data_IF_966460063191
#
_entry.id   IF_966460063191
#
_cell.length_a   1.000
_cell.length_b   1.000
_cell.length_c   1.000
_cell.angle_alpha   90.00
_cell.angle_beta   90.00
_cell.angle_gamma   90.00
#
_symmetry.space_group_name_H-M   'P 1'
#
loop_
_entity.id
_entity.type
_entity.pdbx_description
1 polymer ?
#
# COMPACT_ATOMS: atom_id res chain seq x y z
N UNK A 1 -4.64 -26.50 25.21
CA UNK A 1 -4.44 -27.90 24.40
C UNK A 1 -5.97 -27.48 23.50
N UNK A 2 -7.61 -27.77 23.79
CA UNK A 2 -8.03 -27.65 23.07
C UNK A 2 -8.52 -26.44 22.17
N UNK A 3 -7.94 -25.37 22.93
CA UNK A 3 -8.76 -24.28 22.05
C UNK A 3 -7.55 -23.96 20.74
N UNK A 4 -5.75 -24.37 20.66
CA UNK A 4 -5.41 -24.76 19.50
C UNK A 4 -5.50 -25.33 18.60
N UNK A 5 -6.19 -26.71 19.04
CA UNK A 5 -6.97 -28.01 18.16
C UNK A 5 -8.11 -27.34 17.33
N UNK A 6 -8.83 -26.39 18.09
CA UNK A 6 -9.96 -25.72 17.39
C UNK A 6 -9.69 -24.72 16.45
N UNK A 7 -9.25 -23.99 16.95
CA UNK A 7 -8.69 -23.12 15.66
C UNK A 7 -8.14 -23.26 14.57
N UNK A 8 -7.45 -24.72 14.91
CA UNK A 8 -6.52 -25.30 13.44
C UNK A 8 -7.84 -25.54 12.94
N UNK A 9 -8.96 -26.83 13.28
CA UNK A 9 -9.57 -27.28 12.47
C UNK A 9 -10.65 -26.17 12.24
N UNK A 10 -10.77 -24.76 12.92
CA UNK A 10 -11.89 -23.88 12.18
C UNK A 10 -11.13 -23.38 11.09
N UNK A 11 -9.70 -22.98 10.95
CA UNK A 11 -9.08 -22.38 10.11
C UNK A 11 -9.20 -23.39 8.98
N UNK A 12 -9.15 -24.57 9.08
CA UNK A 12 -8.73 -25.98 8.01
C UNK A 12 -10.14 -25.46 7.23
N UNK A 13 -11.43 -26.16 8.04
CA UNK A 13 -12.58 -25.55 7.75
C UNK A 13 -13.51 -24.69 6.63
N UNK A 14 -12.64 -23.60 7.29
CA UNK A 14 -13.22 -21.92 6.59
C UNK A 14 -12.20 -21.98 5.37
N UNK A 15 -10.95 -22.12 5.21
CA UNK A 15 -9.95 -21.84 4.10
C UNK A 15 -9.84 -23.01 3.14
N UNK A 16 -9.90 -24.15 3.50
CA UNK A 16 -9.46 -25.10 2.79
C UNK A 16 -10.29 -26.20 2.60
N UNK A 17 -11.65 -26.01 3.23
CA UNK A 17 -12.77 -27.07 3.28
C UNK A 17 -13.38 -27.19 2.09
N UNK A 18 -13.57 -27.11 1.42
CA UNK A 18 -13.72 -26.59 0.07
C UNK A 18 -12.34 -27.82 -1.04
N UNK A 19 -11.79 -27.57 -0.91
CA UNK A 19 -10.42 -28.55 -1.32
C UNK A 19 -10.03 -29.52 -0.89
N UNK A 20 -10.31 -29.62 0.33
CA UNK A 20 -9.62 -31.46 0.77
C UNK A 20 -11.46 -32.09 0.70
N UNK A 21 -12.58 -31.15 0.67
CA UNK A 21 -13.45 -32.37 -0.16
C UNK A 21 -14.02 -32.56 -1.12
N UNK A 22 -13.50 -31.68 -2.08
CA UNK A 22 -12.87 -32.21 -3.41
C UNK A 22 -11.62 -32.99 -3.85
N UNK A 23 -11.19 -32.71 -3.03
CA UNK A 23 -9.58 -34.06 -3.02
C UNK A 23 -10.37 -35.40 -2.12
N UNK A 24 -10.74 -35.28 -0.92
CA UNK A 24 -10.94 -36.54 -0.38
C UNK A 24 -12.26 -37.09 -0.08
N UNK A 25 -13.15 -36.41 -0.80
CA UNK A 25 -14.80 -36.81 -0.64
C UNK A 25 -15.28 -36.58 0.60
N UNK A 26 -14.42 -36.08 1.68
CA UNK A 26 -15.10 -36.04 2.97
C UNK A 26 -14.72 -34.58 3.65
N UNK A 27 -16.10 -34.50 4.32
CA UNK A 27 -15.66 -32.87 4.89
C UNK A 27 -14.61 -32.88 6.14
N UNK A 28 -13.66 -31.74 6.12
CA UNK A 28 -12.84 -31.48 7.12
C UNK A 28 -14.23 -31.16 8.72
N UNK A 29 -13.55 -32.13 9.80
CA UNK A 29 -14.39 -32.23 10.45
C UNK A 29 -14.07 -32.15 12.34
N UNK A 30 -13.68 -30.96 12.90
CA UNK A 30 -13.40 -30.90 14.19
C UNK A 30 -13.36 -31.62 15.10
N UNK A 31 -12.62 -32.48 15.56
CA UNK A 31 -12.66 -33.55 16.70
C UNK A 31 -12.98 -33.19 18.37
N UNK A 32 -13.14 -31.51 18.09
CA UNK A 32 -13.82 -30.96 19.26
C UNK A 32 -14.67 -30.86 19.89
N UNK A 33 -15.55 -31.99 20.72
CA UNK A 33 -17.02 -31.74 21.16
C UNK A 33 -17.26 -30.85 21.84
N UNK A 34 -19.02 -30.26 21.63
CA UNK A 34 -19.56 -28.99 22.27
C UNK A 34 -18.85 -29.05 23.98
N UNK A 35 -18.71 -29.52 24.77
CA UNK A 35 -18.19 -29.43 25.98
C UNK A 35 -16.48 -29.26 26.00
N UNK A 36 -16.32 -28.96 25.17
CA UNK A 36 -14.61 -28.84 24.97
C UNK A 36 -14.69 -27.87 24.16
N UNK A 37 -15.49 -27.34 23.41
CA UNK A 37 -15.68 -26.32 22.98
C UNK A 37 -15.15 -25.05 23.72
N UNK A 38 -14.25 -24.14 23.06
CA UNK A 38 -13.74 -22.84 23.81
C UNK A 38 -14.83 -21.59 23.55
N UNK A 39 -15.33 -21.30 24.90
CA UNK A 39 -16.42 -20.06 24.84
C UNK A 39 -16.50 -19.11 24.19
N UNK A 40 -14.87 -18.67 24.59
CA UNK A 40 -15.10 -17.14 24.11
C UNK A 40 -13.76 -17.43 23.22
N UNK A 41 -13.79 -18.08 21.94
CA UNK A 41 -13.07 -17.80 20.64
C UNK A 41 -13.79 -16.48 20.07
N UNK A 42 -12.91 -15.10 19.90
CA UNK A 42 -13.67 -14.12 19.05
C UNK A 42 -13.64 -15.24 17.84
N UNK A 43 -14.75 -14.55 16.61
CA UNK A 43 -14.85 -15.99 15.90
C UNK A 43 -13.76 -15.25 14.83
N UNK A 44 -13.05 -16.50 14.63
CA UNK A 44 -11.81 -16.70 13.50
C UNK A 44 -12.09 -15.78 11.96
N UNK A 45 -12.85 -14.83 12.10
CA UNK A 45 -13.21 -14.53 10.67
C UNK A 45 -12.20 -14.71 9.82
N UNK A 46 -12.10 -15.76 9.21
CA UNK A 46 -10.94 -15.80 8.62
C UNK A 46 -10.84 -14.98 7.06
N UNK A 47 -10.09 -14.21 7.20
CA UNK A 47 -9.17 -12.66 6.29
C UNK A 47 -9.22 -14.15 5.53
N UNK A 48 -9.64 -14.07 4.28
CA UNK A 48 -8.59 -14.46 2.98
C UNK A 48 -8.34 -13.53 2.26
N UNK A 49 -7.06 -13.79 2.13
CA UNK A 49 -6.00 -12.90 1.24
C UNK A 49 -6.82 -12.28 -0.01
N UNK A 50 -6.72 -11.55 -0.60
CA UNK A 50 -7.35 -11.31 -2.04
C UNK A 50 -6.21 -12.04 -3.33
N UNK A 51 -6.72 -12.54 -4.13
CA UNK A 51 -6.16 -13.01 -4.92
C UNK A 51 -4.97 -12.04 -6.00
N UNK A 52 -3.83 -13.09 -6.43
CA UNK A 52 -2.61 -11.63 -7.18
C UNK A 52 -3.41 -11.07 -8.50
N UNK A 53 -4.41 -11.72 -8.73
CA UNK A 53 -5.14 -10.82 -9.81
C UNK A 53 -6.16 -9.79 -9.61
N UNK A 54 -6.53 -9.78 -7.76
CA UNK A 54 -7.35 -8.81 -7.37
C UNK A 54 -6.54 -8.10 -7.14
N UNK A 55 -5.35 -8.19 -6.64
CA UNK A 55 -4.20 -7.21 -6.22
C UNK A 55 -3.90 -6.38 -7.32
N UNK A 56 -3.71 -6.69 -8.41
CA UNK A 56 -3.21 -6.15 -9.46
C UNK A 56 -3.95 -5.45 -10.23
N UNK A 57 -5.15 -5.77 -10.20
CA UNK A 57 -6.28 -5.17 -10.85
C UNK A 57 -6.73 -3.88 -10.23
N UNK A 58 -6.42 -3.87 -8.17
CA UNK A 58 -6.54 -2.82 -7.59
C UNK A 58 -5.45 -2.11 -7.65
N UNK A 59 -4.08 -1.97 -7.78
CA UNK A 59 -3.41 -1.16 -8.01
C UNK A 59 -3.16 -0.30 -9.10
N UNK A 60 -3.03 -1.35 -10.50
CA UNK A 60 -3.35 -1.10 -11.74
C UNK A 60 -4.63 0.60 -11.72
N UNK A 61 -5.87 -0.07 -11.25
CA UNK A 61 -7.22 1.23 -11.54
C UNK A 61 -7.00 2.54 -10.60
N UNK A 62 -6.06 1.76 -9.53
CA UNK A 62 -5.78 3.24 -8.64
C UNK A 62 -4.03 3.90 -9.33
N UNK A 63 -3.25 3.63 -10.10
CA UNK A 63 -2.27 3.92 -10.53
C UNK A 63 -2.99 4.94 -11.84
N UNK A 64 -3.74 3.94 -12.23
CA UNK A 64 -4.69 4.97 -13.61
C UNK A 64 -5.72 6.07 -13.21
N UNK A 65 -6.08 6.46 -11.90
CA UNK A 65 -7.02 6.73 -11.16
C UNK A 65 -5.54 8.41 -11.04
N UNK A 66 -4.30 8.51 -10.31
CA UNK A 66 -3.93 8.97 -9.75
C UNK A 66 -3.61 10.58 -10.91
N UNK A 67 -3.61 10.56 -12.50
CA UNK A 67 -3.65 11.34 -12.76
C UNK A 67 -4.95 12.51 -12.87
N UNK A 68 -6.01 11.63 -12.50
CA UNK A 68 -7.06 12.10 -12.62
C UNK A 68 -7.27 13.33 -11.45
N UNK A 69 -6.80 12.83 -10.08
CA UNK A 69 -6.76 14.00 -9.45
C UNK A 69 -5.42 15.36 -9.23
N UNK A 70 -5.79 16.23 -8.51
CA UNK A 70 -5.27 17.63 -8.64
C UNK A 70 -4.48 18.05 -7.30
N UNK A 71 -3.70 18.69 -7.32
CA UNK A 71 -2.96 19.47 -6.27
C UNK A 71 -2.71 18.52 -4.80
N UNK A 72 -3.26 19.02 -3.85
CA UNK A 72 -3.12 18.17 -2.18
C UNK A 72 -3.76 16.72 -2.23
N UNK A 73 -5.06 16.84 -3.34
CA UNK A 73 -5.36 15.06 -3.24
C UNK A 73 -4.19 14.06 -4.08
N UNK A 74 -4.09 14.67 -5.08
CA UNK A 74 -3.08 13.94 -5.78
C UNK A 74 -2.04 13.25 -4.75
N UNK A 75 -1.41 14.11 -4.11
CA UNK A 75 -0.58 13.93 -3.34
C UNK A 75 -0.60 12.96 -2.28
N UNK A 76 -1.80 13.07 -1.47
CA UNK A 76 -1.93 12.62 -0.39
C UNK A 76 -2.42 10.90 -1.25
N UNK A 77 -3.27 10.73 -1.97
CA UNK A 77 -2.88 9.72 -2.67
C UNK A 77 -2.44 8.72 -3.65
N UNK A 78 -1.34 9.53 -4.12
CA UNK A 78 -0.44 9.33 -4.25
C UNK A 78 0.80 8.38 -2.99
N UNK A 79 1.13 9.33 -2.09
CA UNK A 79 1.53 8.85 -0.81
C UNK A 79 1.05 7.40 -0.25
N UNK A 80 -0.35 7.09 -0.57
CA UNK A 80 -1.23 6.05 0.16
C UNK A 80 -0.79 5.01 -0.82
N UNK A 81 -0.72 4.65 -2.05
CA UNK A 81 -0.45 4.58 -3.25
C UNK A 81 0.76 3.41 -3.24
N UNK A 82 2.24 4.87 -2.90
CA UNK A 82 3.31 4.11 -2.19
C UNK A 82 3.51 3.43 -0.96
N UNK A 83 2.54 4.07 -0.14
CA UNK A 83 2.54 3.14 1.42
C UNK A 83 2.43 1.80 1.16
N UNK A 84 1.03 1.86 0.53
CA UNK A 84 0.63 0.27 0.15
C UNK A 84 1.61 -0.95 -0.29
N UNK A 85 1.87 0.01 -1.56
CA UNK A 85 3.08 -0.59 -2.45
C UNK A 85 3.94 -0.69 -1.88
N UNK A 86 4.54 -0.41 -0.94
CA UNK A 86 5.88 -1.01 -0.04
C UNK A 86 5.38 -2.55 0.84
N UNK A 87 3.99 -2.04 1.37
CA UNK A 87 3.30 -3.16 1.92
C UNK A 87 3.67 -4.86 1.25
N UNK A 88 2.71 -4.49 0.02
CA UNK A 88 2.45 -5.56 -0.76
C UNK A 88 3.78 -6.10 -1.42
N UNK A 89 4.72 -5.27 -1.77
CA UNK A 89 5.85 -6.14 -2.50
C UNK A 89 6.97 -6.02 -1.12
N UNK A 90 7.46 -5.67 -0.26
CA UNK A 90 8.25 -5.50 0.64
C UNK A 90 8.34 -6.16 1.64
N UNK A 91 6.92 -6.20 2.16
CA UNK A 91 6.12 -6.59 3.41
C UNK A 91 6.58 -5.99 4.89
N UNK A 92 6.81 -4.10 4.57
CA UNK A 92 7.05 -3.69 5.33
C UNK A 92 6.21 -3.56 6.50
N UNK A 93 6.15 -3.21 7.65
CA UNK A 93 5.39 -3.12 8.68
C UNK A 93 4.76 -1.77 8.77
N UNK A 94 3.42 -1.32 9.17
CA UNK A 94 3.15 0.23 9.35
C UNK A 94 3.91 0.85 10.42
N UNK A 95 4.50 0.51 10.96
CA UNK A 95 5.00 1.08 12.20
C UNK A 95 6.69 1.65 11.69
N UNK A 96 7.10 0.47 10.92
CA UNK A 96 8.27 0.36 10.28
C UNK A 96 8.44 1.65 9.42
N UNK A 97 7.09 1.92 8.41
CA UNK A 97 7.04 2.45 6.99
C UNK A 97 6.21 4.04 7.98
N UNK A 98 6.26 4.12 9.14
CA UNK A 98 5.76 5.80 9.33
C UNK A 98 7.01 6.52 9.76
N UNK A 99 7.96 5.83 10.03
CA UNK A 99 9.71 5.94 10.56
C UNK A 99 10.47 6.26 9.67
N UNK A 100 10.51 6.07 8.08
CA UNK A 100 11.17 5.95 6.78
C UNK A 100 11.69 7.51 6.75
N UNK A 101 12.92 7.76 6.25
CA UNK A 101 13.21 9.08 5.95
C UNK A 101 13.42 8.95 4.44
N UNK A 102 13.59 9.84 3.83
CA UNK A 102 14.01 10.14 1.89
C UNK A 102 15.54 9.49 2.22
N UNK A 103 16.50 10.09 3.24
CA UNK A 103 18.23 9.40 3.18
C UNK A 103 17.61 7.65 3.62
N UNK A 104 16.75 6.68 3.92
CA UNK A 104 16.80 5.76 4.16
C UNK A 104 16.99 4.34 2.86
N UNK A 105 16.54 5.58 1.60
CA UNK A 105 17.09 5.03 0.13
C UNK A 105 18.06 5.32 -0.26
N UNK A 106 18.55 3.81 -0.72
CA UNK A 106 20.40 4.01 -1.01
C UNK A 106 19.64 3.72 -2.32
N UNK A 107 19.81 4.25 -3.63
CA UNK A 107 19.51 4.26 -5.00
C UNK A 107 20.82 3.28 -5.66
N UNK A 108 21.95 3.71 -5.44
CA UNK A 108 23.14 3.10 -6.03
C UNK A 108 23.43 2.02 -5.12
N UNK A 109 23.08 1.62 -4.31
CA UNK A 109 23.75 0.19 -3.75
C UNK A 109 23.18 -0.85 -4.42
N UNK A 110 24.03 -1.28 -5.15
CA UNK A 110 23.88 -2.36 -6.21
C UNK A 110 23.19 -2.19 -7.54
N UNK A 111 22.42 -3.18 -8.62
CA UNK A 111 21.73 -2.68 -9.51
C UNK A 111 20.61 -2.59 -9.13
N UNK A 112 20.01 -2.51 -7.72
CA UNK A 112 18.38 -1.71 -7.69
C UNK A 112 18.29 -1.33 -6.62
N UNK A 113 18.89 -0.87 -5.69
CA UNK A 113 19.05 -0.15 -4.47
C UNK A 113 19.27 -1.27 -3.47
N UNK A 114 19.14 0.06 -1.99
CA UNK A 114 18.70 -1.12 -0.83
C UNK A 114 18.07 -0.25 -0.23
N UNK A 115 16.87 -0.30 0.41
CA UNK A 115 16.11 0.38 1.24
C UNK A 115 16.72 -0.36 2.68
N UNK A 116 16.81 0.83 3.93
CA UNK A 116 17.65 0.71 5.42
C UNK A 116 16.39 0.79 6.12
N UNK A 117 15.64 -0.24 6.67
CA UNK A 117 14.89 0.00 7.93
C UNK A 117 15.57 0.09 9.17
N UNK A 118 15.69 1.38 9.38
CA UNK A 118 16.29 1.51 10.88
C UNK A 118 15.03 0.92 11.89
N UNK A 119 14.09 1.35 11.80
CA UNK A 119 13.57 1.33 13.76
C UNK A 119 12.59 0.19 12.97
N UNK A 120 13.09 -1.27 12.64
CA UNK A 120 12.37 -2.37 12.76
C UNK A 120 11.87 -3.10 14.11
N UNK A 121 11.26 -4.08 13.94
CA UNK A 121 10.30 -4.75 15.36
C UNK A 121 11.62 -5.53 16.24
N UNK A 122 11.84 -4.80 17.34
CA UNK A 122 12.53 -5.57 18.32
C UNK A 122 12.08 -6.78 18.88
N UNK A 123 12.55 -7.51 19.73
CA UNK A 123 11.95 -8.67 20.43
C UNK A 123 12.48 -8.18 21.78
N UNK A 124 11.35 -8.84 22.77
CA UNK A 124 12.09 -8.74 24.33
C UNK A 124 12.55 -7.55 24.68
N UNK A 125 12.14 -6.74 24.29
CA UNK A 125 12.34 -4.94 25.02
C UNK A 125 14.14 -4.55 24.19
N UNK A 126 14.22 -5.75 23.16
CA UNK A 126 15.82 -5.42 22.74
C UNK A 126 16.32 -3.91 21.85
N UNK A 127 14.91 -3.08 21.82
CA UNK A 127 14.81 -1.99 21.31
C UNK A 127 14.60 -2.39 19.21
N UNK A 128 14.45 -0.74 18.59
CA UNK A 128 14.27 -1.78 17.38
C UNK A 128 15.91 -1.88 16.79
N UNK A 129 15.26 -3.04 15.84
CA UNK A 129 15.75 -3.53 15.16
C UNK A 129 15.82 -3.30 13.59
N UNK A 130 17.76 -3.21 12.75
CA UNK A 130 17.47 -2.97 12.04
C UNK A 130 17.39 -3.71 10.35
N UNK A 131 17.15 -3.35 9.46
CA UNK A 131 17.09 -4.34 8.55
C UNK A 131 17.43 -4.01 7.21
N UNK A 132 17.89 -4.45 6.14
CA UNK A 132 18.53 -3.66 4.60
C UNK A 132 17.30 -4.73 4.10
N UNK A 133 16.25 -4.47 3.09
CA UNK A 133 15.44 -4.70 2.17
C UNK A 133 15.66 -4.71 0.91
N UNK A 134 16.14 -5.45 0.39
CA UNK A 134 16.40 -5.15 -1.21
C UNK A 134 14.87 -4.86 -2.12
N UNK A 135 14.60 -4.15 -2.77
CA UNK A 135 13.65 -3.67 -3.64
C UNK A 135 13.59 -4.54 -4.72
N UNK A 136 12.18 -5.48 -4.38
CA UNK A 136 11.74 -6.27 -5.65
C UNK A 136 10.42 -6.33 -6.05
N UNK A 137 10.39 -6.37 -7.21
CA UNK A 137 8.84 -6.16 -7.83
C UNK A 137 9.05 -5.09 -8.80
N UNK A 138 10.07 -4.29 -8.79
CA UNK A 138 10.17 -2.70 -9.63
C UNK A 138 10.17 -1.42 -8.52
N UNK A 139 10.07 -2.26 -7.30
CA UNK A 139 10.17 -0.97 -5.95
C UNK A 139 11.17 0.15 -6.41
N UNK A 140 12.13 -0.40 -7.07
CA UNK A 140 13.34 0.66 -7.02
C UNK A 140 12.93 1.93 -8.11
N UNK A 141 12.13 1.34 -9.26
CA UNK A 141 11.56 2.52 -9.98
C UNK A 141 9.90 3.33 -9.31
N UNK A 142 9.54 2.36 -8.50
CA UNK A 142 8.57 3.18 -7.72
C UNK A 142 8.88 4.60 -6.38
N UNK A 143 10.11 3.89 -6.08
CA UNK A 143 10.68 4.86 -4.80
C UNK A 143 11.31 5.82 -6.31
N UNK A 144 12.14 6.03 -7.27
CA UNK A 144 12.36 7.12 -7.73
C UNK A 144 11.53 8.07 -8.07
N UNK A 145 10.39 7.17 -8.56
CA UNK A 145 9.16 8.20 -9.56
C UNK A 145 9.12 9.11 -7.95
N UNK A 146 8.38 8.44 -6.77
CA UNK A 146 7.73 8.90 -5.38
C UNK A 146 8.80 9.96 -4.92
N UNK A 147 10.58 9.62 -4.95
CA UNK A 147 10.82 10.93 -4.26
C UNK A 147 11.50 11.43 -5.22
N UNK A 148 11.64 11.88 -6.52
CA UNK A 148 11.89 12.64 -7.52
C UNK A 148 10.77 13.53 -7.76
N UNK A 149 10.01 13.05 -8.25
CA UNK A 149 8.78 13.80 -8.97
C UNK A 149 7.77 13.77 -7.85
N UNK A 150 7.02 13.09 -6.95
CA UNK A 150 5.65 13.16 -5.79
C UNK A 150 6.68 14.39 -4.55
N UNK A 151 7.44 13.18 -4.16
CA UNK A 151 8.24 13.39 -2.73
C UNK A 151 7.85 15.18 -2.72
N UNK A 152 8.98 15.46 -3.97
CA UNK A 152 9.49 16.96 -3.62
C UNK A 152 8.35 18.51 -3.11
N UNK A 153 7.45 17.73 -4.15
CA UNK A 153 6.32 18.60 -3.87
C UNK A 153 5.78 19.00 -2.99
N UNK A 154 5.83 18.20 -1.69
CA UNK A 154 5.35 18.55 -0.46
C UNK A 154 6.33 20.22 0.14
N UNK A 155 7.58 20.33 -0.40
CA UNK A 155 8.07 21.27 -0.35
C UNK A 155 8.65 21.36 1.56
N UNK A 156 8.95 19.88 1.73
CA UNK A 156 9.75 20.38 2.71
C UNK A 156 10.95 20.17 2.27
N UNK A 157 12.20 20.86 2.40
CA UNK A 157 13.85 21.01 1.99
C UNK A 157 13.93 20.41 3.73
N UNK A 158 14.55 19.15 3.67
CA UNK A 158 15.56 18.80 4.74
C UNK A 158 16.63 18.45 4.43
N UNK A 159 17.58 19.14 4.83
CA UNK A 159 19.37 19.28 4.69
C UNK A 159 20.01 17.32 5.38
N UNK A 160 20.16 16.81 4.71
CA UNK A 160 21.10 15.66 4.93
C UNK A 160 19.91 14.54 5.11
N UNK A 161 18.65 14.40 4.52
CA UNK A 161 18.31 13.04 3.85
C UNK A 161 17.03 13.04 5.03
N UNK A 162 16.84 13.98 5.85
CA UNK A 162 16.17 14.20 7.67
C UNK A 162 14.71 14.00 6.94
N UNK A 163 14.28 14.60 5.32
CA UNK A 163 12.79 14.54 4.84
C UNK A 163 12.30 13.10 5.61
N UNK A 164 11.00 13.44 6.20
CA UNK A 164 9.97 11.63 6.17
C UNK A 164 10.01 11.57 4.75
N UNK A 165 10.07 10.13 4.80
CA UNK A 165 9.21 9.72 3.44
C UNK A 165 8.24 9.56 2.79
N UNK A 166 7.30 9.43 3.57
CA UNK A 166 5.51 9.50 3.81
C UNK A 166 5.08 10.70 4.22
N UNK A 167 5.33 12.53 4.11
CA UNK A 167 4.75 13.47 5.07
C UNK A 167 2.83 13.30 4.97
N UNK A 168 2.74 13.54 6.12
CA UNK A 168 1.45 14.04 6.02
C UNK A 168 1.15 15.33 5.79
N UNK A 169 0.19 16.39 5.43
CA UNK A 169 -0.17 17.60 5.33
C UNK A 169 0.38 18.51 6.35
N UNK A 170 0.53 18.22 7.53
CA UNK A 170 0.82 18.79 8.69
C UNK A 170 2.07 19.11 8.85
N UNK A 171 2.71 20.52 9.30
CA UNK A 171 3.77 20.74 9.82
C UNK A 171 4.25 20.66 10.94
N UNK A 172 5.33 20.30 11.19
CA UNK A 172 6.35 20.37 12.48
C UNK A 172 6.62 21.75 13.11
N UNK A 173 6.36 22.20 14.26
CA UNK A 173 6.88 23.20 14.42
C UNK A 173 8.54 23.86 14.49
N UNK A 174 9.17 22.93 13.86
CA UNK A 174 10.72 23.10 13.55
C UNK A 174 10.46 23.37 11.99
N UNK A 175 9.21 23.37 11.11
CA UNK A 175 9.32 24.11 9.31
C UNK A 175 9.07 22.81 8.69
N UNK A 176 9.54 21.42 9.09
CA UNK A 176 9.30 20.52 8.48
C UNK A 176 8.12 19.55 8.57
N UNK A 177 7.83 18.78 7.50
CA UNK A 177 6.76 17.51 7.35
C UNK A 177 6.58 17.15 8.20
N UNK A 178 5.08 16.37 8.98
CA UNK A 178 5.17 15.67 10.01
C UNK A 178 5.14 14.36 9.56
N UNK A 179 5.21 13.31 9.79
CA UNK A 179 4.64 11.71 8.98
C UNK A 179 3.62 11.60 8.75
N UNK A 180 2.95 11.03 8.39
CA UNK A 180 2.02 10.04 8.31
C UNK A 180 1.96 9.27 9.22
N UNK A 181 0.32 9.18 10.10
CA UNK A 181 0.41 9.03 11.40
C UNK A 181 -0.16 7.45 10.86
N UNK A 182 0.02 6.26 11.42
CA UNK A 182 -0.90 4.48 11.28
C UNK A 182 -2.24 4.98 10.96
N UNK A 183 -2.65 5.72 11.17
CA UNK A 183 -4.16 6.08 11.20
C UNK A 183 -4.49 6.28 9.89
N UNK A 184 -3.79 7.20 9.59
CA UNK A 184 -3.83 8.09 8.07
C UNK A 184 -3.41 6.86 6.60
N UNK A 185 -2.26 5.94 7.00
CA UNK A 185 -1.81 5.35 6.18
C UNK A 185 -2.96 4.18 6.18
N UNK A 186 -3.41 3.70 7.17
CA UNK A 186 -4.16 2.53 7.04
C UNK A 186 -6.01 3.01 6.56
N UNK A 187 -5.96 3.98 6.37
CA UNK A 187 -7.33 4.72 5.62
C UNK A 187 -7.41 4.97 4.14
N UNK A 188 -5.42 4.89 3.96
CA UNK A 188 -5.33 5.18 2.45
C UNK A 188 -5.98 4.42 1.51
N UNK A 189 -6.54 2.87 2.03
CA UNK A 189 -6.52 1.95 1.23
C UNK A 189 -8.11 2.69 0.36
N UNK A 190 -8.81 2.99 1.26
CA UNK A 190 -10.41 3.73 1.10
C UNK A 190 -10.12 4.56 0.19
N UNK A 191 -9.39 5.54 0.08
CA UNK A 191 -9.54 6.57 -1.20
C UNK A 191 -8.89 5.99 -2.74
N UNK A 192 -9.11 4.48 -2.83
CA UNK A 192 -8.24 4.13 -4.09
C UNK A 192 -9.86 3.55 -5.05
N UNK A 193 -9.73 3.61 -6.21
CA UNK A 193 -10.83 3.68 -6.82
C UNK A 193 -11.15 2.27 -6.61
N UNK A 194 -12.01 1.62 -6.79
CA UNK A 194 -12.62 -0.02 -6.57
C UNK A 194 -12.04 -0.50 -4.97
N UNK A 195 -11.85 0.14 -4.08
CA UNK A 195 -12.23 0.42 -2.92
C UNK A 195 -13.40 -0.58 -2.23
N UNK A 196 -14.12 0.16 -2.52
CA UNK A 196 -15.37 -0.58 -2.23
C UNK A 196 -15.52 -2.12 -2.46
N UNK A 197 -15.18 -2.40 -3.90
CA UNK A 197 -15.63 -3.54 -4.94
C UNK A 197 -14.47 -4.48 -3.78
N UNK A 198 -12.86 -4.00 -3.70
CA UNK A 198 -12.20 -4.71 -2.80
C UNK A 198 -12.10 -5.15 -1.46
N UNK A 199 -12.81 -4.20 -0.82
CA UNK A 199 -13.39 -4.61 0.56
C UNK A 199 -14.62 -5.76 0.10
N UNK A 200 -15.04 -5.64 -0.33
CA UNK A 200 -16.33 -6.69 -0.63
C UNK A 200 -15.70 -7.76 -0.72
N UNK A 201 -14.76 -8.02 -1.25
CA UNK A 201 -13.80 -9.07 -1.07
C UNK A 201 -12.91 -9.97 -0.16
N UNK A 202 -12.69 -8.85 1.11
CA UNK A 202 -11.91 -9.03 2.01
C UNK A 202 -12.91 -9.35 3.14
N UNK A 203 -14.40 -9.06 3.36
CA UNK A 203 -15.13 -9.44 3.78
C UNK A 203 -16.10 -10.86 3.53
N UNK A 204 -16.37 -11.72 4.80
CA UNK A 204 -16.42 -12.86 3.63
C UNK A 204 -18.07 -12.49 4.01
N UNK A 205 -19.09 -11.98 2.57
CA UNK A 205 -20.23 -12.66 2.30
C UNK A 205 -20.83 -13.65 2.57
N UNK A 206 -21.23 -13.52 4.41
CA UNK A 206 -22.29 -14.80 4.64
C UNK A 206 -23.52 -15.15 3.64
N UNK A 207 -23.12 -16.61 2.93
CA UNK A 207 -23.96 -16.75 1.93
C UNK A 207 -25.31 -17.21 2.65
N UNK A 208 -25.45 -17.37 3.89
CA UNK A 208 -26.51 -17.70 4.93
C UNK A 208 -27.82 -16.63 4.64
N UNK A 209 -27.37 -15.45 4.00
CA UNK A 209 -28.18 -13.68 4.30
C UNK A 209 -28.55 -13.29 2.66
N UNK A 210 -28.50 -13.93 1.55
CA UNK A 210 -29.14 -13.37 0.43
C UNK A 210 -30.30 -14.16 -0.16
N UNK A 211 -31.47 -13.25 -0.68
CA UNK A 211 -32.41 -14.04 -0.71
C UNK A 211 -32.42 -15.04 -2.64
N UNK A 212 -33.05 -16.05 -2.33
CA UNK A 212 -33.47 -17.27 -3.54
C UNK A 212 -33.26 -16.47 -4.56
N UNK A 213 -32.79 -16.51 -5.66
CA UNK A 213 -33.29 -16.36 -6.95
C UNK A 213 -32.04 -15.13 -7.70
N UNK A 214 -30.66 -16.03 -8.04
CA UNK A 214 -30.01 -15.59 -9.57
C UNK A 214 -29.13 -17.49 -9.99
N UNK A 215 -29.96 -17.59 -11.33
CA UNK A 215 -29.61 -19.18 -11.72
C UNK A 215 -28.34 -18.82 -12.56
N UNK A 216 -27.84 -19.82 -12.97
CA UNK A 216 -27.13 -19.99 -14.15
C UNK A 216 -25.65 -19.53 -14.73
N UNK A 217 -24.55 -19.89 -15.52
CA UNK A 217 -23.85 -20.76 -16.23
C UNK A 217 -22.61 -20.70 -16.05
N UNK A 218 -21.83 -21.46 -17.25
CA UNK A 218 -20.75 -21.96 -16.90
C UNK A 218 -19.37 -21.56 -17.32
N UNK A 219 -18.31 -22.30 -15.96
CA UNK A 219 -16.75 -21.95 -16.43
C UNK A 219 -15.93 -22.07 -17.48
N UNK A 220 -14.96 -22.07 -17.03
CA UNK A 220 -13.79 -22.50 -17.94
C UNK A 220 -12.33 -21.79 -17.58
N UNK A 221 -11.96 -23.30 -17.13
CA UNK A 221 -10.06 -23.19 -17.27
C UNK A 221 -9.26 -22.62 -18.47
N UNK A 222 -8.28 -22.83 -18.04
CA UNK A 222 -6.76 -22.51 -18.66
C UNK A 222 -6.59 -20.92 -19.72
N UNK A 223 -5.78 -20.38 -19.48
CA UNK A 223 -4.50 -20.56 -20.70
C UNK A 223 -3.27 -19.64 -20.09
N UNK A 224 -2.35 -20.05 -20.21
CA UNK A 224 -0.71 -19.57 -19.88
C UNK A 224 -0.90 -18.08 -19.82
N UNK A 225 0.26 -17.56 -19.34
CA UNK A 225 0.46 -16.13 -19.00
C UNK A 225 1.91 -16.44 -19.63
N UNK A 226 2.14 -15.74 -21.01
CA UNK A 226 3.65 -15.18 -21.45
C UNK A 226 3.83 -13.77 -20.84
N UNK A 227 5.26 -13.53 -20.58
CA UNK A 227 5.80 -12.94 -19.63
C UNK A 227 5.40 -11.45 -20.89
N UNK A 228 4.83 -10.16 -20.01
CA UNK A 228 5.03 -8.93 -20.38
C UNK A 228 5.98 -8.11 -19.17
N UNK A 229 6.86 -7.40 -19.63
CA UNK A 229 7.82 -6.95 -19.02
C UNK A 229 6.83 -5.14 -18.30
N UNK A 230 7.01 -4.87 -16.82
CA UNK A 230 6.66 -3.70 -16.29
C UNK A 230 7.63 -2.89 -16.89
N UNK A 231 6.26 -2.02 -17.50
CA UNK A 231 6.70 -0.50 -18.03
C UNK A 231 5.89 0.47 -16.85
N UNK A 232 6.89 0.98 -16.13
CA UNK A 232 6.32 2.59 -15.41
C UNK A 232 5.45 3.66 -16.06
N UNK A 233 4.84 3.83 -15.34
CA UNK A 233 3.86 5.01 -15.84
C UNK A 233 4.88 6.39 -16.20
N UNK A 234 5.90 6.37 -17.52
CA UNK A 234 6.61 7.26 -18.19
C UNK A 234 6.36 7.13 -19.80
N UNK A 235 5.69 7.18 -20.08
CA UNK A 235 5.66 7.89 -21.59
C UNK A 235 3.92 8.03 -22.04
N UNK A 236 3.71 9.26 -21.16
CA UNK A 236 2.11 10.11 -21.77
C UNK A 236 3.12 11.88 -21.66
N UNK A 237 2.92 11.82 -23.19
CA UNK A 237 3.17 13.56 -23.45
C UNK A 237 3.16 14.59 -22.21
N UNK A 238 4.38 14.81 -21.76
CA UNK A 238 4.93 16.38 -21.24
C UNK A 238 3.63 16.99 -20.78
N UNK A 239 3.28 16.88 -19.24
CA UNK A 239 2.35 17.61 -18.78
C UNK A 239 2.55 19.28 -18.29
N UNK A 240 3.98 19.25 -18.37
CA UNK A 240 4.58 20.40 -17.71
C UNK A 240 5.05 21.87 -18.70
N UNK A 241 4.12 22.30 -20.23
CA UNK A 241 4.56 22.72 -20.23
C UNK A 241 4.07 24.11 -20.31
N UNK A 242 2.80 24.00 -19.21
CA UNK A 242 1.63 24.94 -18.57
C UNK A 242 2.24 25.48 -17.11
N UNK A 243 2.94 25.04 -16.77
CA UNK A 243 3.68 25.74 -14.93
C UNK A 243 5.12 26.26 -15.31
N UNK A 244 6.33 26.32 -16.61
CA UNK A 244 7.32 27.06 -17.11
C UNK A 244 7.13 28.52 -17.26
N UNK A 245 5.90 28.48 -17.84
CA UNK A 245 5.65 30.50 -18.25
C UNK A 245 4.92 31.50 -16.69
N UNK A 246 5.12 30.52 -15.92
CA UNK A 246 4.45 32.02 -15.06
C UNK A 246 5.83 32.45 -14.09
N UNK A 247 7.04 31.32 -14.33
CA UNK A 247 8.31 31.98 -13.71
C UNK A 247 8.29 33.26 -14.60
N UNK A 248 8.31 33.41 -15.46
CA UNK A 248 8.92 34.69 -16.29
C UNK A 248 8.31 35.55 -16.78
N UNK A 249 6.89 35.41 -16.43
CA UNK A 249 6.22 36.62 -16.44
C UNK A 249 6.01 37.30 -15.18
N UNK A 250 6.75 37.60 -13.84
CA UNK A 250 6.74 38.13 -12.71
C UNK A 250 7.99 38.89 -12.92
N UNK A 251 9.05 39.45 -13.51
CA UNK A 251 10.18 39.60 -13.70
C UNK A 251 10.38 40.84 -14.61
N UNK A 252 9.26 42.10 -14.93
CA UNK A 252 9.43 43.03 -15.57
C UNK A 252 8.47 44.47 -14.92
N UNK A 253 8.88 44.74 -13.79
CA UNK A 253 8.38 46.37 -13.70
C UNK A 253 8.99 47.14 -12.69
N UNK A 254 10.28 47.23 -12.49
CA UNK A 254 10.97 48.16 -12.40
C UNK A 254 10.84 49.59 -12.89
N UNK A 255 10.06 50.69 -12.40
CA UNK A 255 10.19 52.32 -12.63
C UNK A 255 11.61 52.72 -12.09
N UNK A 256 12.14 53.80 -12.77
CA UNK A 256 13.08 54.39 -12.04
C UNK A 256 12.95 55.37 -10.99
N UNK A 257 14.02 54.99 -10.11
CA UNK A 257 14.18 55.85 -8.67
C UNK A 257 14.59 57.03 -9.00
N UNK A 258 13.91 58.04 -9.05
CA UNK A 258 14.51 59.87 -9.10
C UNK A 258 15.70 59.90 -8.03
N UNK A 259 17.00 60.40 -8.55
CA UNK A 259 17.55 60.57 -7.70
C UNK A 259 17.45 62.39 -7.38
N UNK A 260 18.49 62.75 -6.15
CA UNK A 260 18.18 64.15 -5.66
C UNK A 260 18.16 64.74 -4.55
N UNK A 261 18.36 65.87 -3.70
CA UNK A 261 19.76 65.85 -3.39
C UNK A 261 20.47 65.45 -2.06
#
# INVERSE_FOLDING_TARGET
MAQAVYRFYAFVETRYGAWVREAVARPVVCPVDEFNRPRRLARVGVRIPPSAQEVEFLFTAWRYHLPSLRGTAFLTAARDYVAESLWRRLGLRINETVRLRAGDWYPHAGTYGILHVRCGKGARGSGPRERLVPPIDGTDRLLAWWLTEVRSQFGDESVGGQAVLLPSRQHTLEGGRRPACTVTLRDGDGAAPGAAEAATIVTPRNPATAPAGATTGPGRSDLAVPGQGMVPPAQVKDPDRRYRNRAEEGEHREGPRQQCP
#
